data_IF_338097748365
#
_entry.id   IF_338097748365
#
_cell.length_a   1.000
_cell.length_b   1.000
_cell.length_c   1.000
_cell.angle_alpha   90.00
_cell.angle_beta   90.00
_cell.angle_gamma   90.00
#
_symmetry.space_group_name_H-M   'P 1'
#
loop_
_entity.id
_entity.type
_entity.pdbx_description
1 polymer ?
#
# COMPACT_ATOMS: atom_id res chain seq x y z
N UNK A 1 4.46 -0.85 15.74
CA UNK A 1 3.51 -1.95 15.64
C UNK A 1 3.07 -2.03 14.03
N UNK A 2 2.94 -3.01 13.62
CA UNK A 2 2.19 -3.16 12.66
C UNK A 2 0.59 -2.60 12.80
N UNK A 3 -0.29 -1.60 11.78
CA UNK A 3 -1.18 -1.47 12.32
C UNK A 3 -2.27 -2.38 12.76
N UNK A 4 -2.94 -1.94 13.60
CA UNK A 4 -4.20 -3.16 13.98
C UNK A 4 -5.15 -3.58 13.07
N UNK A 5 -5.41 -4.77 13.45
CA UNK A 5 -5.99 -5.80 12.24
C UNK A 5 -7.72 -4.86 12.20
N UNK A 6 -8.07 -5.01 10.64
CA UNK A 6 -9.54 -4.40 10.51
C UNK A 6 -10.29 -5.38 11.51
N UNK A 7 -11.36 -5.09 12.38
CA UNK A 7 -12.24 -5.65 13.18
C UNK A 7 -13.23 -6.87 12.70
N UNK A 8 -13.44 -6.58 11.58
CA UNK A 8 -14.32 -6.99 10.86
C UNK A 8 -14.28 -8.52 9.91
N UNK A 9 -12.27 -8.32 9.49
CA UNK A 9 -11.59 -9.36 8.61
C UNK A 9 -10.36 -10.08 9.08
N UNK A 10 -10.38 -9.52 10.68
CA UNK A 10 -8.94 -10.31 11.18
C UNK A 10 -7.70 -9.57 10.46
N UNK A 11 -8.04 -9.32 9.39
CA UNK A 11 -6.56 -8.93 8.08
C UNK A 11 -6.25 -7.16 8.71
N UNK A 12 -4.84 -7.43 8.34
CA UNK A 12 -4.05 -6.11 8.38
C UNK A 12 -4.90 -4.90 8.23
N UNK A 13 -4.81 -3.70 8.77
CA UNK A 13 -6.20 -2.87 8.04
C UNK A 13 -5.71 -2.49 6.79
N UNK A 14 -4.68 -3.03 5.71
CA UNK A 14 -4.34 -3.72 4.44
C UNK A 14 -4.68 -2.07 3.60
N UNK A 15 -3.63 -1.24 3.31
CA UNK A 15 -3.00 -0.86 2.17
C UNK A 15 -4.24 -0.43 1.26
N UNK A 16 -5.45 0.04 1.92
CA UNK A 16 -6.27 0.67 0.55
C UNK A 16 -6.25 1.95 -0.40
N UNK A 17 -6.71 2.04 -1.09
CA UNK A 17 -6.12 3.12 -2.17
C UNK A 17 -6.19 4.09 -1.36
N UNK A 18 -7.07 4.77 -0.56
CA UNK A 18 -7.42 5.77 -0.21
C UNK A 18 -5.88 5.94 1.40
N UNK A 19 -5.73 4.93 2.13
CA UNK A 19 -4.88 4.73 2.68
C UNK A 19 -3.43 5.43 2.24
N UNK A 20 -3.39 4.56 1.00
CA UNK A 20 -1.98 4.93 0.06
C UNK A 20 -1.78 6.28 -0.41
N UNK A 21 -2.73 6.88 -0.63
CA UNK A 21 -3.14 8.40 -1.02
C UNK A 21 -2.75 9.60 0.32
N UNK A 22 -3.63 9.00 1.44
CA UNK A 22 -3.64 10.05 2.80
C UNK A 22 -2.40 9.57 3.88
N UNK A 23 -1.98 8.53 3.65
CA UNK A 23 -0.76 7.95 4.39
C UNK A 23 0.68 8.46 3.75
N UNK A 24 1.04 7.85 2.76
CA UNK A 24 2.04 7.22 1.85
C UNK A 24 2.07 8.30 1.39
N UNK A 25 1.32 9.22 0.37
CA UNK A 25 1.53 9.96 -0.49
C UNK A 25 1.90 11.46 -0.14
N UNK A 26 0.88 11.20 1.04
CA UNK A 26 0.30 13.04 1.25
C UNK A 26 1.03 13.27 3.00
N UNK A 27 1.73 12.37 3.59
CA UNK A 27 1.97 12.26 4.72
C UNK A 27 3.42 12.02 5.02
N UNK A 28 4.04 10.88 4.12
CA UNK A 28 5.27 10.50 4.03
C UNK A 28 6.64 10.65 3.11
N UNK A 29 6.09 10.70 1.68
CA UNK A 29 6.47 11.10 0.45
C UNK A 29 6.62 12.77 0.53
N UNK A 30 5.64 13.46 0.77
CA UNK A 30 5.43 15.37 0.11
C UNK A 30 5.96 15.76 0.90
N UNK A 31 6.78 15.30 2.10
CA UNK A 31 7.81 16.17 2.83
C UNK A 31 9.19 15.83 2.93
N UNK A 32 9.15 14.64 2.23
CA UNK A 32 10.66 14.50 2.02
C UNK A 32 11.88 14.68 1.58
N UNK A 33 11.33 16.22 0.36
CA UNK A 33 11.66 16.70 -0.44
C UNK A 33 12.08 16.11 -2.16
N UNK A 34 12.61 16.81 -2.60
CA UNK A 34 13.10 16.44 -3.85
C UNK A 34 12.42 15.35 -4.54
N UNK A 35 13.01 14.49 -5.06
CA UNK A 35 12.62 13.32 -5.69
C UNK A 35 11.57 12.67 -5.40
N UNK A 36 11.14 12.74 -4.25
CA UNK A 36 10.22 11.97 -3.32
C UNK A 36 8.94 12.98 -3.80
N UNK A 37 9.15 14.06 -2.96
CA UNK A 37 8.02 15.03 -3.73
C UNK A 37 7.49 15.23 -4.61
N UNK A 38 8.09 14.91 -5.66
CA UNK A 38 7.74 14.76 -7.08
C UNK A 38 7.37 13.56 -7.00
N UNK A 39 7.36 12.22 -6.84
CA UNK A 39 6.72 11.11 -6.98
C UNK A 39 5.44 10.96 -6.20
N UNK A 40 5.26 11.71 -4.93
CA UNK A 40 4.42 11.88 -4.27
C UNK A 40 3.12 12.78 -4.87
N UNK A 41 3.68 13.93 -5.41
CA UNK A 41 2.65 14.64 -6.34
C UNK A 41 2.52 13.63 -7.98
N UNK A 42 2.71 12.83 -8.29
CA UNK A 42 2.25 12.23 -9.79
C UNK A 42 1.64 11.06 -8.90
N UNK A 43 1.72 10.33 -7.85
CA UNK A 43 1.06 9.32 -7.58
C UNK A 43 -0.60 10.15 -6.80
N UNK A 44 -0.73 11.35 -6.62
CA UNK A 44 -2.24 12.43 -6.16
C UNK A 44 -2.64 12.56 -7.93
N UNK A 45 -1.38 12.67 -8.59
CA UNK A 45 -2.36 13.22 -9.79
C UNK A 45 -2.78 12.09 -10.39
N UNK A 46 -2.43 10.70 -10.75
CA UNK A 46 -2.69 9.77 -11.63
C UNK A 46 -3.28 8.86 -10.45
N UNK A 47 -3.75 8.86 -9.72
CA UNK A 47 -3.97 7.88 -8.47
C UNK A 47 -5.23 6.60 -9.14
N UNK A 48 -5.37 6.75 -10.29
CA UNK A 48 -6.01 5.49 -11.35
C UNK A 48 -4.94 4.61 -11.84
N UNK A 49 -3.35 4.97 -11.76
CA UNK A 49 -2.37 4.45 -12.45
C UNK A 49 -1.61 3.91 -11.13
N UNK A 50 -1.51 3.74 -10.38
CA UNK A 50 -0.96 3.56 -9.04
C UNK A 50 -2.12 2.21 -8.76
N UNK A 51 -0.84 1.21 -8.56
CA UNK A 51 -1.16 -0.15 -8.35
C UNK A 51 -0.46 -0.95 -7.03
N UNK A 52 -1.22 -1.99 -6.19
CA UNK A 52 -0.64 -2.36 -4.92
C UNK A 52 -0.81 -3.59 -5.29
N UNK A 53 0.54 -4.00 -4.22
CA UNK A 53 1.42 -5.28 -4.09
C UNK A 53 1.81 -5.56 -3.31
N UNK A 54 1.24 -7.05 -2.31
CA UNK A 54 1.63 -7.45 -1.54
C UNK A 54 2.62 -8.66 -1.44
N UNK A 55 3.69 -8.36 -0.89
CA UNK A 55 5.12 -9.69 -0.92
C UNK A 55 5.04 -10.54 0.18
N UNK A 56 5.20 -11.58 0.52
CA UNK A 56 5.57 -12.74 1.53
C UNK A 56 6.37 -13.56 1.01
N UNK A 57 7.51 -13.63 1.87
CA UNK A 57 8.48 -14.84 2.45
C UNK A 57 7.73 -16.11 3.20
N UNK A 58 8.00 -17.26 2.88
CA UNK A 58 8.26 -17.93 3.79
C UNK A 58 9.24 -18.15 3.92
N UNK A 59 9.59 -18.04 5.84
CA UNK A 59 11.28 -18.66 6.17
C UNK A 59 11.57 -19.63 6.44
N UNK A 60 10.83 -20.87 6.13
CA UNK A 60 10.88 -22.12 6.08
C UNK A 60 11.86 -22.98 4.97
N UNK A 61 11.46 -21.88 3.97
CA UNK A 61 12.19 -22.84 2.35
C UNK A 61 12.72 -21.58 1.40
N UNK A 62 12.52 -20.08 2.30
CA UNK A 62 12.72 -18.72 1.27
C UNK A 62 11.94 -18.36 0.33
N UNK A 63 10.75 -19.15 -0.07
CA UNK A 63 10.15 -19.04 -0.76
C UNK A 63 9.22 -17.79 -1.46
N UNK A 64 9.18 -16.74 -2.17
CA UNK A 64 8.65 -15.65 -2.12
C UNK A 64 7.18 -16.02 -3.36
N UNK A 65 6.11 -15.01 -2.59
CA UNK A 65 4.81 -14.99 -2.69
C UNK A 65 4.65 -13.08 -3.28
N UNK A 66 4.22 -13.40 -4.89
CA UNK A 66 3.53 -11.93 -4.82
C UNK A 66 2.37 -11.84 -5.90
N UNK A 67 1.76 -11.18 -4.70
CA UNK A 67 0.15 -10.85 -5.37
C UNK A 67 -0.09 -9.30 -5.27
N UNK A 68 -1.29 -9.25 -6.32
CA UNK A 68 -1.76 -8.05 -7.17
C UNK A 68 -3.06 -7.64 -6.37
N UNK A 69 -3.12 -6.81 -5.40
CA UNK A 69 -4.06 -6.61 -4.59
C UNK A 69 -5.53 -5.41 -5.51
N UNK A 70 -6.38 -6.28 -5.70
CA UNK A 70 -7.75 -6.06 -6.19
C UNK A 70 -8.45 -4.93 -5.14
N UNK A 71 -9.20 -4.28 -5.67
CA UNK A 71 -10.29 -3.41 -4.92
C UNK A 71 -11.46 -4.38 -4.93
N UNK A 72 -11.77 -4.86 -5.95
CA UNK A 72 -12.78 -5.88 -6.68
C UNK A 72 -12.80 -7.45 -5.13
N UNK A 73 -13.65 -7.38 -4.21
CA UNK A 73 -13.02 -8.42 -3.50
C UNK A 73 -14.68 -9.93 -4.13
N UNK A 74 -13.98 -10.56 -4.84
CA UNK A 74 -15.23 -11.50 -4.92
C UNK A 74 -15.45 -12.22 -3.45
N UNK A 75 -16.70 -12.39 -3.51
CA UNK A 75 -17.90 -13.04 -2.14
C UNK A 75 -17.48 -14.22 -2.46
#
# INVERSE_FOLDING_TARGET
MLNAANENTGLPTQMSMDWVFEHVANKKLIFQGGEKTKLANAMIKNKNKVERFVFAIDKTDGSGYFTKLSNEFKN
#
